data_IF_451276159950
#
_entry.id   IF_451276159950
#
_cell.length_a   1.000
_cell.length_b   1.000
_cell.length_c   1.000
_cell.angle_alpha   90.00
_cell.angle_beta   90.00
_cell.angle_gamma   90.00
#
_symmetry.space_group_name_H-M   'P 1'
#
loop_
_entity.id
_entity.type
_entity.pdbx_description
1 polymer ?
#
# COMPACT_ATOMS: atom_id res chain seq x y z
N UNK A 1 -19.59 -43.81 14.60
CA UNK A 1 -19.87 -42.22 13.84
C UNK A 1 -19.84 -40.94 14.77
N UNK A 2 -18.36 -40.83 14.39
CA UNK A 2 -18.11 -39.67 15.10
C UNK A 2 -17.84 -38.46 14.39
N UNK A 3 -19.51 -37.28 14.83
CA UNK A 3 -19.27 -35.64 14.08
C UNK A 3 -18.30 -34.88 14.27
N UNK A 4 -17.72 -34.96 13.12
CA UNK A 4 -16.71 -33.95 12.63
C UNK A 4 -17.58 -32.58 12.76
N UNK A 5 -17.71 -31.98 13.57
CA UNK A 5 -18.20 -30.62 13.67
C UNK A 5 -16.70 -29.52 13.58
N UNK A 6 -16.64 -29.41 11.88
CA UNK A 6 -15.77 -28.21 11.59
C UNK A 6 -16.20 -26.71 11.97
N UNK A 7 -15.70 -26.54 13.07
CA UNK A 7 -15.73 -25.39 13.56
C UNK A 7 -14.91 -24.28 12.92
N UNK A 8 -15.85 -24.16 11.75
CA UNK A 8 -15.45 -22.05 11.37
C UNK A 8 -15.55 -21.49 12.32
N UNK A 9 -14.19 -21.08 12.79
CA UNK A 9 -13.88 -20.35 13.81
C UNK A 9 -13.91 -19.15 12.45
N UNK A 10 -14.88 -18.25 13.01
CA UNK A 10 -15.10 -16.84 12.37
C UNK A 10 -13.96 -16.04 13.00
N UNK A 11 -12.55 -15.94 12.63
CA UNK A 11 -11.58 -14.85 13.21
C UNK A 11 -12.14 -13.91 12.44
N UNK A 12 -13.17 -12.49 13.67
CA UNK A 12 -13.56 -11.65 13.65
C UNK A 12 -12.43 -10.68 13.30
N UNK A 13 -11.59 -10.58 12.40
CA UNK A 13 -10.15 -9.40 12.42
C UNK A 13 -10.18 -8.46 13.18
N UNK A 14 -10.09 -8.65 14.42
CA UNK A 14 -10.68 -7.73 15.57
C UNK A 14 -9.52 -5.92 14.59
N UNK A 15 -10.02 -5.35 14.51
CA UNK A 15 -9.36 -3.90 14.07
C UNK A 15 -8.76 -3.41 15.16
N UNK A 16 -7.73 -3.22 15.09
CA UNK A 16 -7.00 -2.24 16.71
C UNK A 16 -6.89 -1.10 16.33
N UNK A 17 -7.81 -0.24 17.68
CA UNK A 17 -7.64 1.00 17.21
C UNK A 17 -6.11 1.51 17.98
N UNK A 18 -5.83 2.25 16.93
CA UNK A 18 -4.39 2.68 17.55
C UNK A 18 -4.75 4.80 17.05
N UNK A 19 -4.44 5.31 18.41
CA UNK A 19 -4.27 6.49 18.43
C UNK A 19 -2.85 7.44 17.89
N UNK A 20 -3.09 7.90 17.34
CA UNK A 20 -2.04 8.74 16.20
C UNK A 20 -2.15 10.36 16.38
N UNK A 21 -2.88 10.85 17.81
CA UNK A 21 -2.96 12.41 17.60
C UNK A 21 -1.35 13.23 17.13
N UNK A 22 -0.40 12.46 17.34
CA UNK A 22 0.90 13.31 17.30
C UNK A 22 1.67 12.95 16.31
N UNK A 23 0.77 12.33 14.87
CA UNK A 23 1.61 11.99 13.95
C UNK A 23 1.44 12.61 12.46
N UNK A 24 2.42 12.61 12.03
CA UNK A 24 2.61 13.16 10.34
C UNK A 24 1.64 12.67 9.22
N UNK A 25 0.86 12.94 8.94
CA UNK A 25 -0.42 12.66 7.51
C UNK A 25 0.52 13.18 6.45
N UNK A 26 0.58 11.94 5.54
CA UNK A 26 0.75 12.11 3.81
C UNK A 26 -0.42 11.09 3.36
N UNK A 27 -0.78 11.39 1.94
CA UNK A 27 -1.50 10.68 1.22
C UNK A 27 -0.69 10.11 -0.35
N UNK A 28 -0.51 8.79 -0.44
CA UNK A 28 -0.34 8.20 -1.50
C UNK A 28 -1.10 8.15 -2.47
N UNK A 29 -0.64 7.71 -3.74
CA UNK A 29 -1.73 7.33 -4.83
C UNK A 29 -1.05 6.51 -5.90
N UNK A 30 -1.72 5.65 -6.37
CA UNK A 30 -1.22 4.35 -7.43
C UNK A 30 -2.35 3.96 -8.16
N UNK A 31 -2.48 4.02 -9.29
CA UNK A 31 -3.51 3.41 -9.94
C UNK A 31 -4.45 4.25 -9.35
N UNK A 32 -5.60 2.97 -9.21
CA UNK A 32 -6.90 3.48 -9.26
C UNK A 32 -6.69 3.42 -7.00
N UNK A 33 -5.36 3.30 -6.60
CA UNK A 33 -5.97 2.66 -4.99
C UNK A 33 -5.29 4.07 -4.55
N UNK A 34 -5.61 4.77 -3.69
CA UNK A 34 -5.32 5.70 -2.88
C UNK A 34 -5.27 5.41 -0.95
N UNK A 35 -4.19 5.63 -0.82
CA UNK A 35 -3.46 5.52 0.99
C UNK A 35 -3.71 6.78 1.60
N UNK A 36 -3.66 6.73 2.70
CA UNK A 36 -3.84 7.61 4.07
C UNK A 36 -2.83 6.88 5.12
N UNK A 37 -1.55 8.16 5.19
CA UNK A 37 -0.70 7.25 6.00
C UNK A 37 -0.24 8.17 7.24
N UNK A 38 -0.19 8.10 8.32
CA UNK A 38 0.11 8.59 9.49
C UNK A 38 1.71 8.04 10.01
N UNK A 39 2.37 8.62 10.11
CA UNK A 39 3.56 8.34 10.89
C UNK A 39 4.35 8.71 12.38
N UNK A 40 4.34 8.00 13.19
CA UNK A 40 4.62 8.41 14.29
C UNK A 40 5.78 7.85 14.83
N UNK A 41 6.74 7.94 16.00
CA UNK A 41 7.89 7.46 16.61
C UNK A 41 7.51 6.40 17.52
N UNK A 42 8.25 5.29 17.10
CA UNK A 42 7.53 3.96 17.49
C UNK A 42 8.41 2.22 17.68
N UNK A 43 7.75 1.77 17.26
CA UNK A 43 8.73 0.71 17.33
C UNK A 43 8.86 -0.40 16.13
N UNK A 44 8.46 0.04 15.36
CA UNK A 44 8.89 -0.23 13.77
C UNK A 44 7.38 -1.22 13.34
N UNK A 45 5.81 -0.92 13.69
CA UNK A 45 4.89 -1.55 13.49
C UNK A 45 4.48 -0.91 12.65
N UNK A 46 3.84 -1.30 11.18
CA UNK A 46 2.93 -1.24 10.24
C UNK A 46 1.79 -2.06 10.22
N UNK A 47 0.85 -0.61 10.06
CA UNK A 47 -0.78 -1.40 9.89
C UNK A 47 -1.58 -0.60 9.18
N UNK A 48 -2.25 -2.01 8.50
CA UNK A 48 -3.12 -1.63 7.25
C UNK A 48 -4.48 -1.41 7.24
N UNK A 49 -5.13 -0.94 7.34
CA UNK A 49 -6.67 -0.70 7.54
C UNK A 49 -7.24 -1.68 8.86
N UNK A 50 -6.33 -1.40 9.96
CA UNK A 50 -6.63 -1.80 11.54
C UNK A 50 -5.74 -3.00 11.32
N UNK A 51 -5.25 -4.00 10.86
CA UNK A 51 -4.51 -5.54 11.02
C UNK A 51 -3.48 -5.33 10.21
N UNK A 52 -2.70 -6.31 10.61
CA UNK A 52 -0.79 -6.18 10.67
C UNK A 52 -0.80 -6.26 9.30
N UNK A 53 0.47 -5.39 8.60
CA UNK A 53 1.16 -5.38 7.04
C UNK A 53 1.41 -6.80 6.63
N UNK A 54 1.70 -7.88 7.68
CA UNK A 54 2.19 -9.44 7.16
C UNK A 54 0.53 -10.33 6.86
N UNK A 55 -0.56 -9.78 7.48
CA UNK A 55 -1.79 -10.87 7.59
C UNK A 55 -2.49 -9.69 6.36
N UNK A 56 -2.49 -8.61 6.17
CA UNK A 56 -3.18 -7.78 4.72
C UNK A 56 -2.06 -8.09 3.65
N UNK A 57 -0.92 -8.05 3.09
CA UNK A 57 -0.09 -8.95 2.83
C UNK A 57 0.32 -9.76 2.85
N UNK A 58 -0.18 -10.83 2.36
CA UNK A 58 0.34 -12.19 2.45
C UNK A 58 1.71 -12.41 1.48
N UNK A 59 1.61 -11.82 0.33
CA UNK A 59 2.69 -11.99 -0.87
C UNK A 59 4.00 -10.73 -0.57
N UNK A 60 5.19 -11.79 -0.12
CA UNK A 60 6.25 -10.91 0.59
C UNK A 60 6.63 -9.60 -0.30
N UNK A 61 6.52 -10.07 -1.67
CA UNK A 61 6.66 -8.71 -2.41
C UNK A 61 6.21 -7.73 -2.47
N UNK A 62 5.04 -7.62 -1.87
CA UNK A 62 4.19 -6.41 -1.56
C UNK A 62 4.60 -6.12 -0.11
N UNK A 63 5.12 -6.93 0.87
CA UNK A 63 5.56 -6.42 1.87
C UNK A 63 7.12 -5.79 1.65
N UNK A 64 8.07 -6.59 1.31
CA UNK A 64 8.68 -5.47 0.58
C UNK A 64 9.20 -4.42 0.16
N UNK A 65 8.21 -4.15 -0.86
CA UNK A 65 7.49 -2.61 -1.34
C UNK A 65 7.30 -1.61 -0.47
N UNK A 66 6.38 -2.37 0.60
CA UNK A 66 6.26 -1.46 1.83
C UNK A 66 7.07 -0.78 2.79
N UNK A 67 8.08 -1.74 3.33
CA UNK A 67 9.41 -1.36 3.89
C UNK A 67 10.27 -0.86 3.16
N UNK A 68 10.56 -0.84 2.02
CA UNK A 68 11.47 -0.51 1.08
C UNK A 68 11.48 1.08 1.90
N UNK A 69 10.62 2.65 2.24
CA UNK A 69 11.12 3.64 2.26
C UNK A 69 11.76 3.63 3.34
N UNK A 70 11.55 2.78 4.85
CA UNK A 70 11.68 2.51 5.77
C UNK A 70 13.51 2.04 5.88
N UNK A 71 13.52 1.03 5.17
CA UNK A 71 15.06 0.83 4.90
C UNK A 71 16.23 1.38 3.97
N UNK A 72 15.89 2.12 3.41
CA UNK A 72 16.36 3.79 2.52
C UNK A 72 16.84 4.29 3.40
N UNK A 73 15.95 4.61 4.37
CA UNK A 73 16.00 5.59 5.52
C UNK A 73 16.86 5.18 6.42
N UNK A 74 16.70 3.87 6.54
CA UNK A 74 17.68 3.37 8.01
C UNK A 74 16.81 3.78 9.08
N UNK A 75 15.71 3.74 8.96
CA UNK A 75 14.30 3.94 9.94
C UNK A 75 13.38 2.76 10.65
N UNK A 76 13.64 1.76 9.80
CA UNK A 76 12.90 0.38 10.60
C UNK A 76 11.91 0.29 11.56
N UNK A 77 13.14 0.34 12.91
CA UNK A 77 12.47 0.48 14.17
C UNK A 77 12.41 1.56 14.77
N UNK A 78 12.68 2.84 13.90
CA UNK A 78 11.92 3.93 14.27
C UNK A 78 10.64 4.53 14.50
N UNK A 79 9.78 4.18 13.90
CA UNK A 79 8.81 5.02 13.02
C UNK A 79 7.41 3.56 13.29
N UNK A 80 6.57 3.61 13.76
CA UNK A 80 4.88 2.92 13.73
C UNK A 80 4.02 3.94 12.64
N UNK A 81 3.61 3.07 11.58
CA UNK A 81 3.14 3.21 10.76
C UNK A 81 1.53 2.86 10.59
N UNK A 82 0.87 3.63 10.38
CA UNK A 82 -0.89 3.57 10.06
C UNK A 82 -1.29 3.86 9.03
N UNK A 83 -2.05 3.11 8.31
CA UNK A 83 -2.61 3.47 6.52
C UNK A 83 -3.85 2.81 6.75
N UNK A 84 -4.46 4.05 5.98
CA UNK A 84 -5.87 3.35 5.49
C UNK A 84 -5.96 3.64 4.14
N UNK A 85 -6.16 2.62 3.45
CA UNK A 85 -6.17 2.03 2.08
C UNK A 85 -7.19 1.53 1.17
N UNK A 86 -7.79 2.89 0.43
CA UNK A 86 -9.08 2.31 -0.62
C UNK A 86 -8.62 2.13 -1.89
N UNK A 87 -9.41 1.25 -2.76
CA UNK A 87 -9.60 0.78 -4.08
C UNK A 87 -8.06 0.39 -4.73
N UNK A 88 -8.71 0.18 -5.89
CA UNK A 88 -7.38 -0.77 -6.68
C UNK A 88 -7.45 -1.77 -6.33
N UNK A 89 -6.43 -3.02 -6.42
CA UNK A 89 -6.15 -4.27 -5.29
C UNK A 89 -4.68 -4.05 -4.96
N UNK A 90 -4.46 -5.42 -4.38
CA UNK A 90 -2.93 -5.03 -3.77
C UNK A 90 -1.93 -4.26 -3.77
N UNK A 91 -1.50 -5.06 -5.26
CA UNK A 91 0.01 -4.43 -5.78
C UNK A 91 -0.70 -2.78 -5.97
N UNK A 92 -1.68 -2.38 -6.49
CA UNK A 92 -2.00 -0.91 -6.62
C UNK A 92 -1.62 -0.11 -4.95
N UNK A 93 -2.77 -1.05 -3.85
CA UNK A 93 -2.50 -0.67 -2.72
C UNK A 93 -0.67 -0.44 -2.10
N UNK A 94 0.07 -1.69 -1.86
CA UNK A 94 1.05 -1.46 -1.66
C UNK A 94 2.04 -0.06 -2.34
N UNK A 95 1.80 -0.04 -3.41
CA UNK A 95 2.59 1.63 -4.09
C UNK A 95 1.70 2.38 -4.00
N UNK A 96 0.97 2.75 -3.65
CA UNK A 96 0.38 3.88 -3.03
C UNK A 96 0.51 4.31 -1.57
N UNK A 97 0.67 3.25 -0.64
CA UNK A 97 1.39 2.87 0.78
C UNK A 97 2.90 4.01 0.39
N UNK A 98 3.82 2.81 -0.33
CA UNK A 98 5.47 3.48 -0.39
C UNK A 98 5.06 4.83 -0.57
N UNK A 99 4.42 5.47 -1.86
CA UNK A 99 4.47 7.03 -1.99
C UNK A 99 3.95 7.67 -0.79
N UNK A 100 3.18 7.01 0.22
CA UNK A 100 2.80 7.87 1.20
C UNK A 100 3.49 8.06 2.67
N UNK A 101 3.78 7.04 2.34
CA UNK A 101 4.82 6.86 3.65
C UNK A 101 6.06 7.53 3.26
N UNK A 102 6.63 7.75 2.56
CA UNK A 102 7.71 8.51 1.57
C UNK A 102 7.74 10.12 2.23
N UNK A 103 6.50 10.42 1.89
CA UNK A 103 6.23 11.85 1.78
C UNK A 103 5.37 12.38 3.29
N UNK A 104 5.47 10.78 4.08
CA UNK A 104 5.12 11.13 5.59
C UNK A 104 6.29 11.41 6.11
N UNK A 105 7.80 10.43 5.69
CA UNK A 105 8.72 10.75 6.34
C UNK A 105 9.36 12.08 6.17
N UNK A 106 9.38 12.10 5.04
CA UNK A 106 9.96 13.64 4.75
C UNK A 106 9.08 15.00 5.69
N UNK A 107 8.27 14.75 5.60
CA UNK A 107 7.33 15.73 7.16
C UNK A 107 7.63 15.61 8.00
N UNK A 108 8.18 14.23 8.51
CA UNK A 108 8.53 14.17 9.81
C UNK A 108 10.03 14.55 9.62
N UNK A 109 10.88 14.35 8.70
CA UNK A 109 12.23 14.85 8.93
C UNK A 109 12.84 14.90 7.26
N UNK A 110 13.16 16.06 6.92
CA UNK A 110 13.48 16.81 6.17
C UNK A 110 14.61 16.48 5.31
N UNK A 111 15.42 16.37 5.89
CA UNK A 111 16.84 15.10 5.78
C UNK A 111 16.73 14.05 4.98
N UNK A 112 15.59 13.26 5.29
CA UNK A 112 15.32 11.91 4.55
C UNK A 112 14.91 12.40 2.56
N UNK A 113 14.85 13.62 2.52
CA UNK A 113 14.47 13.32 1.19
C UNK A 113 15.24 13.10 0.54
N UNK A 114 16.79 13.41 0.31
CA UNK A 114 17.67 13.33 -0.76
C UNK A 114 17.67 11.72 -1.07
N UNK A 115 17.88 10.86 0.11
CA UNK A 115 17.59 9.60 -0.24
C UNK A 115 16.54 9.25 -0.83
N UNK A 116 15.35 9.47 -0.48
CA UNK A 116 14.38 8.60 -0.80
C UNK A 116 13.81 9.63 -2.14
N UNK A 117 14.45 10.37 -2.78
CA UNK A 117 13.96 11.72 -3.74
C UNK A 117 15.10 10.35 -5.30
N UNK A 118 16.26 10.45 -4.58
CA UNK A 118 17.06 9.61 -5.23
C UNK A 118 16.83 7.75 -5.86
N UNK A 119 16.06 7.60 -4.85
CA UNK A 119 15.00 6.25 -4.83
C UNK A 119 13.53 5.99 -5.83
N UNK A 120 13.93 7.41 -6.14
CA UNK A 120 12.22 7.61 -6.91
C UNK A 120 10.66 7.73 -5.92
N UNK A 121 11.02 7.34 -4.75
CA UNK A 121 10.25 6.48 -3.77
C UNK A 121 8.99 7.81 -3.58
N UNK A 122 9.14 9.11 -3.72
CA UNK A 122 9.05 10.33 -3.59
C UNK A 122 7.60 10.78 -4.86
N UNK A 123 7.78 9.89 -5.78
CA UNK A 123 7.62 10.61 -7.41
C UNK A 123 6.25 9.90 -7.29
N UNK A 124 4.96 10.30 -7.69
CA UNK A 124 3.77 9.25 -8.39
C UNK A 124 3.96 9.12 -9.72
N UNK A 125 3.92 7.49 -9.45
CA UNK A 125 3.82 7.00 -10.85
C UNK A 125 2.40 7.30 -11.36
N UNK A 126 2.36 7.80 -12.32
CA UNK A 126 0.70 8.09 -12.97
C UNK A 126 0.26 7.24 -13.64
N UNK A 127 0.80 6.01 -14.76
CA UNK A 127 0.38 4.95 -14.64
C UNK A 127 -0.66 4.13 -14.53
N UNK A 128 -1.93 4.29 -15.22
CA UNK A 128 -2.86 3.67 -15.03
C UNK A 128 -3.11 2.77 -16.28
N UNK A 129 -4.02 2.11 -16.23
CA UNK A 129 -5.15 1.25 -16.92
C UNK A 129 -5.44 1.55 -18.25
N UNK A 130 -5.70 1.45 -19.38
CA UNK A 130 -6.33 2.23 -20.52
C UNK A 130 -7.49 1.96 -20.35
N UNK A 131 -8.43 2.97 -20.93
CA UNK A 131 -9.71 2.36 -20.93
C UNK A 131 -9.82 1.86 -21.80
N UNK A 132 -10.77 0.81 -22.13
CA UNK A 132 -11.45 -0.06 -23.20
C UNK A 132 -11.93 1.00 -24.76
N UNK A 133 -11.29 0.43 -25.38
CA UNK A 133 -11.99 1.74 -26.77
C UNK A 133 -13.12 1.06 -27.33
N UNK A 134 -14.23 1.99 -28.04
CA UNK A 134 -15.07 1.76 -28.97
C UNK A 134 -14.48 0.94 -30.11
N UNK A 135 -14.95 -0.54 -30.34
CA UNK A 135 -14.68 -0.98 -31.37
C UNK A 135 -13.73 -2.03 -31.14
N UNK A 136 -12.85 -1.67 -30.16
CA UNK A 136 -11.95 -3.17 -29.90
C UNK A 136 -12.14 -3.99 -28.36
N UNK A 137 -11.86 -4.77 -28.44
CA UNK A 137 -11.85 -6.34 -27.22
C UNK A 137 -11.27 -5.49 -25.81
N UNK A 138 -10.13 -4.74 -26.02
CA UNK A 138 -9.27 -3.96 -25.11
C UNK A 138 -9.10 -2.37 -25.73
N UNK A 139 -8.26 -2.18 -24.37
CA UNK A 139 -7.79 -0.42 -25.32
C UNK A 139 -7.22 -0.73 -26.64
N UNK A 140 -6.26 -1.01 -26.76
CA UNK A 140 -5.69 -1.55 -28.33
C UNK A 140 -5.93 -2.67 -28.98
N UNK A 141 -6.03 -3.65 -28.40
CA UNK A 141 -6.61 -4.64 -29.35
C UNK A 141 -8.12 -4.84 -29.93
N UNK A 142 -7.81 -5.02 -31.59
CA UNK A 142 -8.76 -5.20 -32.48
C UNK A 142 -9.12 -6.62 -32.49
N UNK A 143 -10.46 -6.53 -32.84
CA UNK A 143 -11.17 -7.63 -33.56
C UNK A 143 -10.18 -8.09 -34.40
N UNK A 144 -10.38 -9.42 -34.86
CA UNK A 144 -9.42 -10.23 -35.68
C UNK A 144 -10.25 -9.83 -37.28
N UNK A 145 -9.50 -9.50 -37.78
CA UNK A 145 -10.29 -8.82 -39.62
C UNK A 145 -10.85 -10.49 -40.18
N UNK A 146 -11.81 -10.50 -40.53
CA UNK A 146 -12.56 -11.53 -41.23
C UNK A 146 -12.52 -11.40 -43.03
N UNK A 147 -11.78 -12.13 -43.85
CA UNK A 147 -11.56 -11.95 -44.81
C UNK A 147 -13.09 -13.17 -45.31
N UNK A 148 -13.81 -12.40 -45.93
CA UNK A 148 -15.14 -13.14 -46.98
C UNK A 148 -15.48 -11.99 -47.70
#
# INVERSE_FOLDING_TARGET
MENIETSKKNIKNKKIKLDFKDSKYATGRRKRSIAKVWVKKGSGNIYVNGIKMNEYFKRPVHQIIVTRPLEVSNVSTAYDVKCSVRGGGLSGQAGAIIHGLSRALISQDSALKAGLKKEKLTTRDSRVVERKKYGHRKARRSFQFSKR
#
